data_IF_672796431737
#
_entry.id   IF_672796431737
#
_cell.length_a   1.000
_cell.length_b   1.000
_cell.length_c   1.000
_cell.angle_alpha   90.00
_cell.angle_beta   90.00
_cell.angle_gamma   90.00
#
_symmetry.space_group_name_H-M   'P 1'
#
loop_
_entity.id
_entity.type
_entity.pdbx_description
1 polymer ?
#
# COMPACT_ATOMS: atom_id res chain seq x y z
N UNK A 1 16.20 19.90 -10.89
CA UNK A 1 15.64 21.27 -10.35
C UNK A 1 15.40 20.79 -8.95
N UNK A 2 15.86 21.90 -8.49
CA UNK A 2 16.00 21.79 -6.75
C UNK A 2 14.72 22.58 -6.19
N UNK A 3 14.16 22.09 -5.12
CA UNK A 3 13.67 22.61 -4.19
C UNK A 3 13.84 23.71 -3.34
N UNK A 4 13.83 24.67 -2.64
CA UNK A 4 14.46 25.10 -1.10
C UNK A 4 13.04 25.95 -0.50
N UNK A 5 12.68 25.47 0.85
CA UNK A 5 11.76 26.25 1.28
C UNK A 5 12.15 27.67 1.51
N UNK A 6 11.49 29.06 1.62
CA UNK A 6 11.49 29.92 1.51
C UNK A 6 12.37 30.51 2.98
N UNK A 7 11.82 29.44 3.98
CA UNK A 7 12.75 29.85 5.30
C UNK A 7 13.62 29.05 5.68
N UNK A 8 14.33 27.94 4.89
CA UNK A 8 15.50 27.77 4.64
C UNK A 8 16.16 27.36 3.20
N UNK A 9 16.54 28.04 2.84
CA UNK A 9 16.93 27.85 1.65
C UNK A 9 18.55 27.01 1.37
N UNK A 10 18.90 26.45 2.86
CA UNK A 10 20.11 25.96 2.84
C UNK A 10 19.54 24.52 2.63
N UNK A 11 18.28 23.93 2.82
CA UNK A 11 18.07 22.85 2.75
C UNK A 11 16.87 22.03 1.25
N UNK A 12 17.93 22.35 0.05
CA UNK A 12 18.01 22.24 -0.89
C UNK A 12 17.36 20.57 -0.88
N UNK A 13 16.38 20.01 -2.02
CA UNK A 13 15.83 18.95 -2.21
C UNK A 13 15.32 18.66 -3.57
N UNK A 14 16.09 17.51 -4.44
CA UNK A 14 15.58 17.71 -4.96
C UNK A 14 13.67 17.26 -5.86
N UNK A 15 13.32 17.96 -7.11
CA UNK A 15 12.05 18.02 -7.13
C UNK A 15 11.29 16.76 -7.18
N UNK A 16 12.07 15.68 -7.46
CA UNK A 16 11.79 14.09 -7.41
C UNK A 16 11.61 13.90 -6.36
N UNK A 17 12.48 14.23 -5.28
CA UNK A 17 12.04 13.55 -3.40
C UNK A 17 11.08 14.66 -3.29
N UNK A 18 11.16 16.05 -3.39
CA UNK A 18 10.32 16.65 -2.65
C UNK A 18 8.46 16.12 -3.20
N UNK A 19 8.66 16.18 -4.22
CA UNK A 19 6.95 15.64 -4.96
C UNK A 19 6.77 14.09 -4.22
N UNK A 20 7.42 13.27 -4.34
CA UNK A 20 6.98 12.07 -3.71
C UNK A 20 6.56 11.88 -2.03
N UNK A 21 7.51 12.97 -1.63
CA UNK A 21 7.41 13.16 -0.20
C UNK A 21 6.19 13.63 -0.13
N UNK A 22 5.84 14.90 -0.46
CA UNK A 22 4.25 15.79 -0.87
C UNK A 22 3.14 14.83 -0.59
N UNK A 23 3.37 13.74 -1.76
CA UNK A 23 2.06 12.59 -2.21
C UNK A 23 2.12 11.29 -1.01
N UNK A 24 3.54 11.15 -0.41
CA UNK A 24 3.22 10.41 0.50
C UNK A 24 2.83 10.58 1.56
N UNK A 25 2.57 12.19 1.88
CA UNK A 25 2.20 12.70 3.05
C UNK A 25 0.48 12.36 2.77
N UNK A 26 0.00 13.02 1.72
CA UNK A 26 -1.58 13.22 0.85
C UNK A 26 -1.90 11.45 1.18
N UNK A 27 -1.01 10.84 0.40
CA UNK A 27 -1.51 9.58 0.69
C UNK A 27 -1.41 9.04 2.26
N UNK A 28 -0.86 9.14 3.19
CA UNK A 28 -0.56 8.56 4.34
C UNK A 28 -1.99 9.41 5.06
N UNK A 29 -2.37 10.45 5.03
CA UNK A 29 -3.55 11.24 5.32
C UNK A 29 -4.75 10.58 4.98
N UNK A 30 -5.31 10.49 3.96
CA UNK A 30 -6.07 10.01 2.78
C UNK A 30 -6.12 8.36 3.50
N UNK A 31 -5.38 7.42 3.72
CA UNK A 31 -5.05 6.42 3.97
C UNK A 31 -5.62 6.18 5.57
N UNK A 32 -5.10 7.03 6.18
CA UNK A 32 -5.65 6.91 7.90
C UNK A 32 -7.05 7.27 7.68
N UNK A 33 -7.36 8.41 7.14
CA UNK A 33 -9.03 8.86 6.68
C UNK A 33 -9.94 7.18 6.69
N UNK A 34 -9.33 6.52 5.58
CA UNK A 34 -9.86 5.10 4.83
C UNK A 34 -9.84 4.05 5.87
N UNK A 35 -8.91 4.08 6.79
CA UNK A 35 -9.04 3.25 8.04
C UNK A 35 -9.40 3.20 9.24
N UNK A 36 -10.07 4.30 9.73
CA UNK A 36 -11.56 5.14 10.56
C UNK A 36 -12.42 4.67 10.22
N UNK A 37 -12.52 5.51 8.77
CA UNK A 37 -14.09 4.90 8.26
C UNK A 37 -14.36 3.33 7.81
N UNK A 38 -13.53 2.88 7.87
CA UNK A 38 -13.32 1.39 7.59
C UNK A 38 -13.72 0.33 8.82
N UNK A 39 -12.80 1.17 9.81
CA UNK A 39 -13.57 0.27 11.05
C UNK A 39 -14.36 0.84 11.82
N UNK A 40 -15.04 1.66 11.71
CA UNK A 40 -16.11 2.72 12.31
C UNK A 40 -17.41 2.30 11.62
N UNK A 41 -17.13 1.92 10.78
CA UNK A 41 -18.61 1.86 9.77
C UNK A 41 -18.58 -0.35 9.37
N UNK A 42 -17.79 -0.69 10.32
CA UNK A 42 -17.77 -2.25 10.50
C UNK A 42 -17.49 -2.72 8.90
N UNK A 43 -17.02 -1.91 7.93
CA UNK A 43 -16.74 -2.71 6.48
C UNK A 43 -15.27 -3.19 6.60
N UNK A 44 -14.68 -3.16 7.64
CA UNK A 44 -13.19 -4.20 7.98
C UNK A 44 -13.52 -5.46 7.71
N UNK A 45 -14.61 -5.71 8.13
CA UNK A 45 -15.12 -7.56 8.01
C UNK A 45 -15.07 -8.29 6.27
N UNK A 46 -14.85 -6.95 5.60
CA UNK A 46 -14.90 -7.60 3.98
C UNK A 46 -13.59 -7.61 3.58
N UNK A 47 -12.66 -7.17 4.48
CA UNK A 47 -11.00 -6.87 3.61
C UNK A 47 -10.21 -8.14 4.73
N UNK A 48 -10.74 -8.22 6.53
CA UNK A 48 -10.02 -9.04 7.21
C UNK A 48 -10.42 -10.68 6.74
N UNK A 49 -9.84 -11.71 6.98
CA UNK A 49 -10.62 -12.57 6.23
C UNK A 49 -10.70 -12.98 8.47
N UNK A 50 -12.10 -13.55 8.28
CA UNK A 50 -12.58 -14.13 9.35
C UNK A 50 -12.84 -15.52 9.77
N UNK A 51 -12.27 -16.17 8.75
CA UNK A 51 -12.27 -17.46 8.50
C UNK A 51 -11.02 -18.13 7.99
N UNK A 52 -10.84 -19.77 8.23
CA UNK A 52 -9.77 -20.10 7.59
C UNK A 52 -10.06 -20.53 5.73
N UNK A 53 -11.55 -20.36 5.77
CA UNK A 53 -11.73 -20.87 4.25
C UNK A 53 -11.47 -20.18 3.30
N UNK A 54 -10.89 -18.65 3.61
CA UNK A 54 -10.58 -17.97 2.73
C UNK A 54 -9.55 -18.63 2.26
N UNK A 55 -8.24 -19.27 2.64
CA UNK A 55 -7.41 -19.45 1.62
C UNK A 55 -7.64 -20.79 0.77
N UNK A 56 -8.40 -21.92 0.83
CA UNK A 56 -9.00 -22.88 -0.21
C UNK A 56 -9.75 -22.07 -1.07
N UNK A 57 -10.82 -21.42 -0.84
CA UNK A 57 -11.30 -20.68 -1.55
C UNK A 57 -10.60 -19.53 -2.67
N UNK A 58 -9.71 -18.84 -2.00
CA UNK A 58 -8.70 -17.96 -3.01
C UNK A 58 -7.99 -18.95 -3.93
N UNK A 59 -7.85 -20.27 -3.10
CA UNK A 59 -7.09 -20.89 -4.58
C UNK A 59 -8.08 -21.46 -5.25
N UNK A 60 -9.59 -21.80 -5.63
CA UNK A 60 -10.90 -21.96 -6.30
C UNK A 60 -10.49 -20.52 -7.36
N UNK A 61 -10.50 -19.60 -6.37
CA UNK A 61 -11.04 -17.96 -7.25
C UNK A 61 -9.85 -17.87 -8.39
N UNK A 62 -8.30 -18.17 -7.67
CA UNK A 62 -7.55 -18.35 -8.76
C UNK A 62 -7.21 -19.18 -9.85
N UNK A 63 -8.00 -20.36 -9.61
CA UNK A 63 -7.79 -21.06 -10.47
C UNK A 63 -8.83 -20.38 -11.65
N UNK A 64 -10.31 -20.54 -11.16
CA UNK A 64 -11.46 -19.68 -12.30
C UNK A 64 -10.50 -18.35 -12.77
N UNK A 65 -9.81 -17.76 -12.17
CA UNK A 65 -9.03 -16.33 -13.19
C UNK A 65 -7.94 -17.11 -14.24
N UNK A 66 -7.45 -17.93 -14.13
CA UNK A 66 -6.50 -18.45 -14.94
C UNK A 66 -6.87 -19.41 -16.04
N UNK A 67 -8.37 -20.06 -15.68
CA UNK A 67 -9.04 -20.64 -16.47
C UNK A 67 -10.20 -19.82 -17.51
N UNK A 68 -9.72 -18.39 -17.18
CA UNK A 68 -10.32 -17.37 -17.99
C UNK A 68 -12.14 -17.04 -17.45
N UNK A 69 -12.97 -18.46 -17.11
CA UNK A 69 -14.16 -18.93 -16.23
C UNK A 69 -13.73 -17.85 -14.74
N UNK A 70 -14.31 -16.45 -15.41
CA UNK A 70 -14.39 -15.17 -14.37
C UNK A 70 -15.58 -15.64 -13.26
N UNK A 71 -15.15 -14.94 -11.95
CA UNK A 71 -16.27 -15.06 -10.87
C UNK A 71 -16.95 -14.21 -11.15
N UNK A 72 -18.42 -14.58 -10.95
CA UNK A 72 -19.33 -13.27 -10.92
C UNK A 72 -19.30 -12.63 -9.38
N UNK A 73 -18.32 -11.27 -9.51
CA UNK A 73 -18.33 -10.38 -8.49
C UNK A 73 -19.28 -9.52 -8.16
N UNK A 74 -19.67 -9.19 -6.78
CA UNK A 74 -20.24 -7.90 -6.91
C UNK A 74 -19.66 -7.30 -5.36
N UNK A 75 -18.66 -6.12 -5.85
CA UNK A 75 -17.67 -5.60 -5.16
C UNK A 75 -17.88 -4.82 -4.73
N UNK A 76 -19.83 -4.41 -4.50
CA UNK A 76 -20.06 -3.44 -3.58
C UNK A 76 -20.85 -4.26 -2.43
N UNK A 77 -21.03 -5.87 -2.37
CA UNK A 77 -22.05 -6.96 -1.87
C UNK A 77 -20.47 -7.27 -1.03
N UNK A 78 -19.35 -8.17 -1.77
CA UNK A 78 -18.60 -9.03 -1.54
C UNK A 78 -17.47 -9.10 -1.90
N UNK A 79 -16.11 -9.48 -1.83
CA UNK A 79 -15.39 -9.69 -2.59
C UNK A 79 -15.01 -11.46 -2.44
N UNK A 80 -14.29 -11.95 -3.43
CA UNK A 80 -13.89 -13.50 -3.46
C UNK A 80 -12.99 -13.17 -2.30
N UNK A 81 -12.37 -14.83 -2.13
CA UNK A 81 -11.45 -14.57 -1.00
C UNK A 81 -10.10 -14.76 -1.81
N UNK A 82 -9.91 -14.32 -3.06
CA UNK A 82 -8.34 -13.81 -3.91
C UNK A 82 -8.07 -12.48 -3.55
N UNK A 83 -9.38 -11.79 -4.18
CA UNK A 83 -9.47 -10.26 -3.83
C UNK A 83 -9.30 -9.82 -2.16
N UNK A 84 -10.03 -10.23 -1.25
CA UNK A 84 -9.70 -10.17 0.17
C UNK A 84 -8.68 -10.50 1.08
N UNK A 85 -7.84 -11.52 0.28
CA UNK A 85 -6.42 -11.72 0.86
C UNK A 85 -5.66 -10.32 0.09
N UNK A 86 -5.61 -10.16 -1.46
CA UNK A 86 -5.07 -9.08 -2.14
C UNK A 86 -5.06 -7.82 -1.40
N UNK A 87 -6.01 -7.19 -1.06
CA UNK A 87 -7.01 -6.03 -0.31
C UNK A 87 -6.23 -5.90 1.38
N UNK A 88 -6.54 -7.06 1.93
CA UNK A 88 -5.68 -7.41 3.64
C UNK A 88 -4.23 -7.28 3.36
N UNK A 89 -3.74 -7.86 2.72
CA UNK A 89 -2.40 -7.76 1.98
C UNK A 89 -1.89 -6.27 1.48
N UNK A 90 -2.71 -5.74 1.03
CA UNK A 90 -2.19 -4.51 0.67
C UNK A 90 -2.42 -3.60 1.71
N UNK A 91 -3.24 -3.25 2.04
CA UNK A 91 -3.58 -2.12 3.67
C UNK A 91 -3.03 -2.50 4.99
N UNK A 92 -3.01 -4.03 5.12
CA UNK A 92 -2.46 -3.94 6.62
C UNK A 92 -1.34 -4.49 6.57
N UNK A 93 -0.78 -4.93 5.28
CA UNK A 93 0.70 -5.53 5.26
C UNK A 93 1.63 -4.24 4.15
N UNK A 94 1.57 -4.01 3.02
CA UNK A 94 2.48 -3.28 2.36
C UNK A 94 2.18 -1.77 2.80
N UNK A 95 0.82 -1.57 3.21
CA UNK A 95 1.28 0.47 2.81
C UNK A 95 1.59 0.28 4.25
N UNK A 96 1.67 -0.42 5.28
CA UNK A 96 1.97 -0.08 6.72
C UNK A 96 3.77 0.07 6.60
N UNK A 97 4.47 -1.07 5.59
CA UNK A 97 5.84 -1.72 5.42
C UNK A 97 6.38 -0.12 4.71
N UNK A 98 5.43 0.02 3.79
CA UNK A 98 5.84 1.30 2.73
C UNK A 98 6.12 2.73 3.58
N UNK A 99 5.36 2.79 4.47
CA UNK A 99 4.89 3.65 5.39
C UNK A 99 6.12 3.81 6.50
N UNK A 100 6.57 3.43 7.21
CA UNK A 100 8.04 2.42 8.46
C UNK A 100 9.31 2.75 7.12
N UNK A 101 9.32 2.07 6.29
CA UNK A 101 10.20 2.33 5.76
C UNK A 101 10.67 3.79 4.94
N UNK A 102 9.29 4.01 4.22
CA UNK A 102 9.55 5.91 3.65
C UNK A 102 9.81 6.56 4.32
N UNK A 103 8.93 6.91 5.75
CA UNK A 103 9.52 7.47 7.19
C UNK A 103 11.07 7.61 7.25
N UNK A 104 11.64 6.64 7.33
CA UNK A 104 13.47 6.46 7.48
C UNK A 104 13.59 7.12 6.52
N UNK A 105 13.27 6.84 4.98
CA UNK A 105 14.39 7.38 4.33
C UNK A 105 13.79 8.73 4.08
N UNK A 106 13.06 8.89 4.76
CA UNK A 106 11.95 10.85 4.23
C UNK A 106 13.29 12.16 5.01
N UNK A 107 13.30 12.85 4.19
CA UNK A 107 13.62 14.36 5.10
C UNK A 107 13.40 14.62 6.57
N UNK A 108 12.47 14.09 6.60
CA UNK A 108 11.66 14.43 8.41
C UNK A 108 12.49 13.28 9.24
N UNK A 109 13.26 12.68 8.97
CA UNK A 109 14.22 11.52 9.98
C UNK A 109 15.27 11.90 10.80
N UNK A 110 14.59 11.84 11.99
CA UNK A 110 16.51 12.72 12.48
C UNK A 110 17.90 11.88 12.50
N UNK A 111 18.58 13.30 11.75
CA UNK A 111 19.94 12.84 11.10
C UNK A 111 20.58 12.74 12.76
N UNK A 112 20.77 12.94 13.68
CA UNK A 112 21.67 13.39 14.84
C UNK A 112 21.09 11.84 16.09
N UNK A 113 20.27 11.14 15.74
CA UNK A 113 19.82 10.00 16.59
C UNK A 113 20.25 9.27 16.58
N UNK A 114 21.68 9.29 17.24
CA UNK A 114 22.80 7.78 16.95
C UNK A 114 21.94 6.81 17.15
N UNK A 115 21.33 6.02 18.24
CA UNK A 115 20.80 5.22 18.65
C UNK A 115 20.16 4.87 17.95
N UNK A 116 18.87 5.71 17.39
CA UNK A 116 17.73 4.87 16.66
C UNK A 116 18.55 5.04 15.29
N UNK A 117 19.52 5.38 14.64
CA UNK A 117 20.00 5.33 13.59
C UNK A 117 20.66 3.84 12.94
N UNK A 118 21.46 3.79 14.49
CA UNK A 118 22.14 1.99 14.56
C UNK A 118 20.92 1.27 14.60
N UNK A 119 19.75 1.05 15.52
CA UNK A 119 18.31 0.58 15.78
C UNK A 119 17.93 -0.09 14.24
N UNK A 120 17.79 1.44 13.54
CA UNK A 120 17.11 1.21 12.29
C UNK A 120 18.09 1.79 10.96
N UNK A 121 18.78 0.94 10.43
CA UNK A 121 19.38 1.03 9.26
C UNK A 121 18.81 1.36 7.90
N UNK A 122 19.68 2.69 7.58
CA UNK A 122 18.68 2.90 6.18
C UNK A 122 18.47 2.01 5.15
N UNK A 123 19.70 1.11 4.98
CA UNK A 123 20.05 0.01 3.91
C UNK A 123 18.89 -0.97 4.86
N UNK A 124 18.26 -1.35 5.82
CA UNK A 124 17.82 -2.07 6.23
C UNK A 124 15.90 -1.62 5.17
N UNK A 125 15.70 -0.31 5.72
CA UNK A 125 14.62 0.39 5.21
C UNK A 125 14.63 0.37 3.61
N UNK A 126 15.74 0.59 2.94
CA UNK A 126 15.71 0.39 1.37
C UNK A 126 15.23 -0.78 0.83
N UNK A 127 16.09 -1.87 1.53
CA UNK A 127 15.79 -3.05 1.25
C UNK A 127 14.25 -4.00 1.15
N UNK A 128 13.42 -3.70 2.35
CA UNK A 128 12.15 -3.41 2.77
C UNK A 128 11.39 -2.77 1.53
N UNK A 129 11.98 -1.60 1.69
CA UNK A 129 10.87 -0.58 0.52
C UNK A 129 10.43 -0.95 -0.95
N UNK A 130 11.89 -1.31 -1.11
CA UNK A 130 11.97 -1.59 -2.92
C UNK A 130 11.22 -2.58 -3.16
N UNK A 131 11.39 -3.83 -2.56
CA UNK A 131 10.15 -4.86 -3.37
C UNK A 131 8.60 -4.17 -2.78
N UNK A 132 8.40 -3.49 -2.07
CA UNK A 132 7.34 -3.26 -1.34
C UNK A 132 6.70 -2.57 -2.50
N UNK A 133 7.41 -1.42 -3.41
CA UNK A 133 7.18 -0.47 -4.42
C UNK A 133 6.89 -1.63 -5.32
N UNK A 134 7.84 -2.64 -5.70
CA UNK A 134 7.36 -3.51 -6.88
C UNK A 134 6.43 -4.07 -6.56
N UNK A 135 5.99 -4.78 -5.62
CA UNK A 135 4.42 -5.46 -5.16
C UNK A 135 3.48 -4.28 -5.54
N UNK A 136 3.45 -2.97 -5.49
CA UNK A 136 2.39 -2.16 -5.35
C UNK A 136 2.28 -1.69 -6.83
N UNK A 137 3.18 -1.35 -7.42
CA UNK A 137 3.07 -1.58 -8.89
C UNK A 137 2.71 -3.15 -9.79
N UNK A 138 2.66 -4.44 -9.38
CA UNK A 138 2.34 -5.83 -10.09
C UNK A 138 1.00 -5.21 -9.44
N UNK A 139 0.57 -5.32 -8.36
CA UNK A 139 -0.69 -5.06 -7.95
C UNK A 139 -1.31 -3.98 -8.75
N UNK A 140 -1.12 -3.15 -8.76
CA UNK A 140 -2.07 -2.06 -9.56
C UNK A 140 -2.12 -2.02 -11.02
N UNK A 141 -1.42 -2.97 -11.83
CA UNK A 141 -1.30 -2.97 -13.05
C UNK A 141 -2.58 -5.05 -12.93
N UNK A 142 -1.96 -5.87 -12.35
CA UNK A 142 -3.32 -6.72 -12.37
C UNK A 142 -4.43 -6.36 -11.63
N UNK A 143 -4.91 -5.54 -10.99
CA UNK A 143 -5.94 -4.95 -10.24
C UNK A 143 -6.80 -4.11 -11.25
N UNK A 144 -5.67 -3.23 -12.11
CA UNK A 144 -6.94 -2.26 -13.04
C UNK A 144 -7.00 -2.86 -14.62
N UNK A 145 -6.17 -4.47 -14.51
CA UNK A 145 -6.29 -4.90 -15.95
C UNK A 145 -8.10 -5.88 -15.54
N UNK A 146 -8.01 -6.23 -14.21
CA UNK A 146 -9.21 -7.32 -13.65
C UNK A 146 -10.47 -6.17 -13.82
N UNK A 147 -10.36 -5.23 -13.42
CA UNK A 147 -11.06 -3.97 -13.47
C UNK A 147 -11.85 -3.58 -14.84
N UNK A 148 -10.75 -3.09 -15.76
CA UNK A 148 -11.08 -3.37 -16.70
C UNK A 148 -11.93 -4.43 -17.41
N UNK A 149 -11.51 -5.78 -17.50
CA UNK A 149 -11.81 -6.95 -17.91
C UNK A 149 -13.39 -7.57 -17.57
N UNK A 150 -13.64 -7.64 -16.22
CA UNK A 150 -14.77 -7.63 -15.23
C UNK A 150 -15.97 -6.96 -15.41
N UNK A 151 -15.86 -5.72 -16.31
CA UNK A 151 -17.07 -4.81 -15.63
C UNK A 151 -16.33 -3.39 -15.38
N UNK A 152 -15.94 -2.57 -16.05
CA UNK A 152 -15.75 -1.38 -16.18
C UNK A 152 -16.78 0.17 -14.77
N UNK A 153 -18.08 -0.72 -15.04
CA UNK A 153 -19.13 0.29 -14.71
C UNK A 153 -20.24 -0.28 -13.74
#
# INVERSE_FOLDING_TARGET
>A
VFWAPRNKPKGKVSLTIWFHQALDILWIVNGLIFVVLLFVTGQWMRIVPTSWEVFPNALSAALQYVSLDWPTENGWVNYNSLQQLAYFTTVFIAAPLAIITGVRMSGIWPKNAKALNRAYPVEWARTVHFPVMLYFVAFIIVHVILVFATGAL
#
